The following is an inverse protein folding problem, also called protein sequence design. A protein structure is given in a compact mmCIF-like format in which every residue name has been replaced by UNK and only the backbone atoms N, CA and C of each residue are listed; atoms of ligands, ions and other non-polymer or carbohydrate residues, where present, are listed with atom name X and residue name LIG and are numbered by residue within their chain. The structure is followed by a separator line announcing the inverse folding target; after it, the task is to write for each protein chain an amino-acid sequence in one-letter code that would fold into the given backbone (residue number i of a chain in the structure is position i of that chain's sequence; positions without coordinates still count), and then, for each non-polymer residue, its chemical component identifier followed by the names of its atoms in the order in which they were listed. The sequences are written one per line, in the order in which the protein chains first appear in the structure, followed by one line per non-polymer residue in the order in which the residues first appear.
data_IF_624469213147
#
_entry.id   IF_624469213147
#
_cell.length_a   1.000
_cell.length_b   1.000
_cell.length_c   1.000
_cell.angle_alpha   90.00
_cell.angle_beta   90.00
_cell.angle_gamma   90.00
#
_symmetry.space_group_name_H-M   'P 1'
#
loop_
_entity.id
_entity.type
_entity.pdbx_description
1 polymer ?
#
# COMPACT_ATOMS: atom_id res chain seq x y z
N UNK A 1 -3.64 -28.31 17.28
CA UNK A 1 -2.96 -26.96 16.30
C UNK A 1 -3.60 -25.81 17.33
N UNK A 2 -2.68 -25.16 17.81
CA UNK A 2 -3.22 -23.75 18.49
C UNK A 2 -3.62 -22.99 17.47
N UNK A 3 -4.45 -22.58 17.00
CA UNK A 3 -4.66 -21.09 15.73
C UNK A 3 -4.74 -20.20 16.69
N UNK A 4 -3.59 -19.63 17.34
CA UNK A 4 -3.40 -18.07 17.25
C UNK A 4 -3.93 -17.51 16.07
N UNK A 5 -5.18 -17.01 16.24
CA UNK A 5 -5.30 -15.61 15.66
C UNK A 5 -3.77 -14.72 15.28
N UNK A 6 -3.65 -14.74 13.84
CA UNK A 6 -2.95 -13.36 13.32
C UNK A 6 -2.75 -12.34 13.48
N UNK A 7 -1.66 -12.34 14.61
CA UNK A 7 -1.73 -10.28 14.92
C UNK A 7 -2.59 -9.54 13.55
N UNK A 8 -3.77 -8.91 13.69
CA UNK A 8 -4.06 -8.22 13.07
C UNK A 8 -4.01 -7.77 11.83
N UNK A 9 -4.67 -7.99 10.67
CA UNK A 9 -4.33 -8.07 9.33
C UNK A 9 -4.06 -6.32 8.94
N UNK A 10 -3.49 -5.87 8.13
CA UNK A 10 -3.06 -4.88 7.98
C UNK A 10 -4.64 -4.01 7.39
N UNK A 11 -5.09 -2.74 8.39
CA UNK A 11 -6.17 -2.00 7.85
C UNK A 11 -6.08 -1.01 6.52
N UNK A 12 -6.46 -1.68 5.36
CA UNK A 12 -5.92 -1.36 4.30
C UNK A 12 -6.76 0.35 3.86
N UNK A 13 -6.36 1.10 3.48
CA UNK A 13 -7.04 2.72 3.03
C UNK A 13 -6.94 2.85 1.73
N UNK A 14 -8.10 3.08 1.19
CA UNK A 14 -8.18 3.49 -0.48
C UNK A 14 -7.79 5.22 -0.73
N UNK A 15 -7.10 5.23 -1.77
CA UNK A 15 -6.79 6.57 -1.82
C UNK A 15 -7.82 7.45 -2.46
N UNK A 16 -8.22 8.58 -2.23
CA UNK A 16 -8.89 9.21 -2.52
C UNK A 16 -9.02 9.91 -3.63
N UNK A 17 -8.27 9.75 -4.91
CA UNK A 17 -7.73 10.10 -6.06
C UNK A 17 -8.22 8.97 -7.23
N UNK A 18 -8.79 8.04 -6.19
CA UNK A 18 -9.51 6.87 -6.99
C UNK A 18 -10.64 6.66 -7.33
N UNK A 19 -11.69 7.94 -7.74
CA UNK A 19 -12.55 8.29 -7.84
C UNK A 19 -13.56 7.59 -9.57
N UNK A 20 -12.70 6.93 -10.17
CA UNK A 20 -12.94 6.81 -11.52
C UNK A 20 -13.02 5.03 -11.42
N UNK A 21 -14.07 4.27 -12.07
CA UNK A 21 -14.51 3.21 -12.47
C UNK A 21 -13.35 1.87 -12.30
N UNK A 22 -13.14 1.67 -11.07
CA UNK A 22 -11.70 0.64 -10.71
C UNK A 22 -10.66 1.29 -9.77
N UNK A 23 -10.94 1.36 -8.69
CA UNK A 23 -10.46 1.55 -7.35
C UNK A 23 -8.44 1.16 -7.82
N UNK A 24 -7.94 1.92 -7.50
CA UNK A 24 -6.38 1.06 -7.77
C UNK A 24 -5.30 0.28 -7.05
N UNK A 25 -5.31 1.51 -5.62
CA UNK A 25 -4.05 1.73 -4.83
C UNK A 25 -4.87 1.86 -3.45
N UNK A 26 -4.45 0.85 -2.62
CA UNK A 26 -4.52 0.61 -0.84
C UNK A 26 -3.21 0.91 -0.39
N UNK A 27 -2.90 1.15 0.68
CA UNK A 27 -1.98 1.54 1.77
C UNK A 27 -2.48 0.87 3.37
N UNK A 28 -1.25 0.58 3.92
CA UNK A 28 -1.68 0.62 5.33
C UNK A 28 -1.14 1.79 6.66
N UNK A 29 -1.79 2.96 6.22
CA UNK A 29 -1.71 3.84 7.23
C UNK A 29 -1.07 3.41 8.71
N UNK A 30 -1.72 2.41 9.46
CA UNK A 30 -1.45 2.40 11.18
C UNK A 30 -0.06 1.26 11.26
N UNK A 31 -0.10 0.43 10.10
CA UNK A 31 1.19 -0.14 10.07
C UNK A 31 2.11 0.62 9.60
N UNK A 32 2.20 1.49 8.99
CA UNK A 32 2.98 2.20 8.43
C UNK A 32 3.61 3.08 10.32
N UNK A 33 2.62 3.31 10.17
CA UNK A 33 2.64 4.72 11.37
C UNK A 33 3.75 3.83 13.10
N UNK A 34 3.31 2.04 13.12
CA UNK A 34 3.60 1.22 14.19
C UNK A 34 5.27 0.42 13.69
N UNK A 35 5.35 0.82 12.46
CA UNK A 35 6.41 -0.11 11.93
C UNK A 35 7.61 0.25 11.34
N UNK A 36 6.91 1.69 10.56
CA UNK A 36 7.46 2.42 9.75
C UNK A 36 8.14 1.63 8.15
N UNK A 37 7.11 0.56 7.62
CA UNK A 37 7.18 -0.01 6.83
C UNK A 37 5.89 0.53 5.75
N UNK A 38 6.13 1.00 4.62
CA UNK A 38 4.60 1.38 4.09
C UNK A 38 4.64 0.31 3.44
N UNK A 39 3.55 -0.23 2.94
CA UNK A 39 2.50 -1.02 2.57
C UNK A 39 1.34 -1.02 1.17
N UNK A 40 1.47 -0.90 0.40
CA UNK A 40 0.58 -0.43 -0.96
C UNK A 40 0.32 -1.84 -1.91
N UNK A 41 -0.62 -1.80 -2.26
CA UNK A 41 -1.30 -3.51 -3.04
C UNK A 41 -2.21 -2.41 -3.60
N UNK A 42 -2.36 -3.24 -4.86
CA UNK A 42 -3.60 -3.27 -5.81
C UNK A 42 -4.50 -3.46 -5.44
N UNK A 43 -6.02 -2.72 -5.31
CA UNK A 43 -7.14 -3.17 -4.51
C UNK A 43 -7.96 -4.03 -5.70
N UNK A 44 -7.67 -4.42 -6.71
CA UNK A 44 -8.51 -5.33 -7.42
C UNK A 44 -7.69 -6.91 -7.35
N UNK A 45 -6.72 -6.67 -6.71
CA UNK A 45 -6.45 -8.40 -6.28
C UNK A 45 -5.61 -7.95 -5.15
N UNK A 46 -6.25 -8.02 -3.71
CA UNK A 46 -6.25 -8.24 -3.02
C UNK A 46 -5.57 -9.32 -1.72
N UNK A 47 -5.80 -10.05 -2.82
CA UNK A 47 -5.14 -11.37 -2.53
C UNK A 47 -3.09 -11.99 -2.77
N UNK A 48 -3.19 -10.96 -4.01
CA UNK A 48 -1.95 -10.61 -4.45
C UNK A 48 -0.89 -10.51 -3.41
N UNK A 49 0.71 -10.88 -3.64
CA UNK A 49 1.75 -9.32 -3.21
C UNK A 49 1.59 -8.34 -3.16
N UNK A 50 2.03 -7.68 -1.68
CA UNK A 50 1.96 -6.36 -1.90
C UNK A 50 3.13 -5.75 -2.18
N UNK A 51 3.50 -4.26 -2.23
CA UNK A 51 4.83 -3.71 -2.44
C UNK A 51 4.92 -3.84 -0.21
N UNK A 52 6.40 -3.87 0.14
CA UNK A 52 6.77 -3.55 1.70
C UNK A 52 7.65 -2.31 0.95
N UNK A 53 7.71 -1.46 1.24
CA UNK A 53 8.82 -0.07 1.33
C UNK A 53 9.18 0.71 2.30
N UNK A 54 10.42 1.01 2.88
CA UNK A 54 10.76 2.40 3.30
C UNK A 54 10.25 3.48 2.90
N UNK A 55 10.27 4.66 4.11
CA UNK A 55 9.34 6.08 3.74
C UNK A 55 10.51 6.43 2.79
N UNK A 56 11.61 6.11 2.72
CA UNK A 56 12.53 6.38 1.64
C UNK A 56 12.33 6.44 0.28
N UNK A 57 11.74 4.71 0.21
CA UNK A 57 11.59 4.38 -1.35
C UNK A 57 10.31 4.63 -1.59
N UNK A 58 9.00 4.96 -0.82
CA UNK A 58 8.22 5.43 -1.35
C UNK A 58 8.40 6.72 -1.62
N UNK A 59 8.83 7.78 -1.09
CA UNK A 59 8.95 9.07 -1.32
C UNK A 59 9.57 8.74 -2.65
N UNK A 60 10.56 8.39 -3.37
CA UNK A 60 11.27 7.80 -4.46
C UNK A 60 10.42 7.74 -5.41
N UNK A 61 9.19 6.64 -5.20
CA UNK A 61 8.35 6.03 -5.90
C UNK A 61 7.63 7.34 -6.73
N UNK A 62 7.06 8.17 -5.35
CA UNK A 62 6.27 9.54 -5.92
C UNK A 62 6.77 10.43 -6.83
N UNK A 63 8.26 10.70 -6.24
CA UNK A 63 8.75 11.71 -7.08
C UNK A 63 8.77 11.28 -8.56
N UNK A 64 9.05 9.43 -9.09
CA UNK A 64 9.18 9.05 -9.90
C UNK A 64 7.76 9.20 -10.64
N UNK A 65 6.77 8.69 -10.34
CA UNK A 65 4.90 8.95 -10.26
C UNK A 65 5.12 10.75 -10.89
N UNK A 66 5.07 11.44 -9.87
CA UNK A 66 4.91 12.67 -10.30
C UNK A 66 5.87 13.50 -11.90
N UNK A 67 6.80 13.06 -11.68
CA UNK A 67 7.77 13.25 -12.49
C UNK A 67 7.83 12.62 -14.00
N UNK A 68 6.33 11.52 -13.68
CA UNK A 68 6.34 10.91 -15.33
C UNK A 68 6.60 11.81 -16.72
N UNK A 69 7.19 12.24 -17.27
CA UNK A 69 7.55 11.51 -18.64
C UNK A 69 8.35 9.99 -18.79
N UNK A 70 7.46 9.12 -18.65
CA UNK A 70 8.17 7.62 -18.70
C UNK A 70 8.79 7.71 -20.17
N UNK A 71 10.19 8.39 -20.39
CA UNK A 71 10.94 8.02 -21.71
C UNK A 71 10.82 6.91 -22.32
#
# INVERSE_FOLDING_TARGET
MSIVPAQGAPRWAKSTYSAGEGQCIEWAPEHAALTGEVLVRDSKIPHAPYLTLTPASFAGLLALAKGSRLT
#
